data_IF_747607458906
#
_entry.id   IF_747607458906
#
_cell.length_a   1.000
_cell.length_b   1.000
_cell.length_c   1.000
_cell.angle_alpha   90.00
_cell.angle_beta   90.00
_cell.angle_gamma   90.00
#
_symmetry.space_group_name_H-M   'P 1'
#
loop_
_entity.id
_entity.type
_entity.pdbx_description
1 polymer ?
#
# COMPACT_ATOMS: atom_id res chain seq x y z
N UNK A 1 -32.22 14.36 -15.79
CA UNK A 1 -31.49 14.36 -14.66
C UNK A 1 -30.23 13.98 -14.28
N UNK A 2 -29.69 14.58 -13.84
CA UNK A 2 -27.90 14.09 -13.87
C UNK A 2 -27.91 13.05 -13.59
N UNK A 3 -26.96 12.05 -14.65
CA UNK A 3 -26.86 10.88 -14.46
C UNK A 3 -25.94 10.79 -13.27
N UNK A 4 -26.04 10.34 -11.91
CA UNK A 4 -25.20 9.90 -11.13
C UNK A 4 -24.13 9.17 -11.64
N UNK A 5 -24.40 8.01 -11.88
CA UNK A 5 -23.52 6.90 -11.88
C UNK A 5 -22.17 7.48 -13.14
N UNK A 6 -22.46 8.05 -14.17
CA UNK A 6 -21.50 8.93 -15.07
C UNK A 6 -20.99 9.38 -14.22
N UNK A 7 -21.25 10.81 -13.49
CA UNK A 7 -20.19 11.61 -12.35
C UNK A 7 -19.66 10.74 -11.42
N UNK A 8 -19.87 9.50 -10.59
CA UNK A 8 -19.40 8.70 -10.02
C UNK A 8 -18.23 7.73 -10.87
N UNK A 9 -18.24 7.61 -11.98
CA UNK A 9 -17.27 7.14 -13.36
C UNK A 9 -16.09 8.16 -13.24
N UNK A 10 -16.53 9.60 -13.59
CA UNK A 10 -15.41 10.54 -13.97
C UNK A 10 -15.15 10.98 -12.75
N UNK A 11 -15.47 10.81 -11.30
CA UNK A 11 -14.65 10.88 -9.79
C UNK A 11 -13.39 9.74 -9.84
N UNK A 12 -14.11 8.65 -10.19
CA UNK A 12 -13.01 7.97 -10.06
C UNK A 12 -11.85 7.64 -11.19
N UNK A 13 -11.94 8.06 -12.84
CA UNK A 13 -11.29 7.91 -13.67
C UNK A 13 -10.41 9.64 -13.32
N UNK A 14 -10.63 10.23 -12.29
CA UNK A 14 -10.04 11.69 -12.67
C UNK A 14 -8.56 11.01 -12.25
N UNK A 15 -8.15 10.50 -11.38
CA UNK A 15 -7.23 10.16 -10.81
C UNK A 15 -6.32 9.40 -11.59
N UNK A 16 -6.85 8.52 -12.19
CA UNK A 16 -6.09 7.09 -12.86
C UNK A 16 -6.59 6.63 -14.67
N UNK A 17 -7.21 8.27 -15.10
CA UNK A 17 -8.03 8.42 -16.40
C UNK A 17 -8.74 7.08 -17.24
N UNK A 18 -8.27 6.48 -17.10
CA UNK A 18 -9.84 5.44 -17.60
C UNK A 18 -9.29 4.07 -17.12
N UNK A 19 -10.97 3.67 -16.97
CA UNK A 19 -11.05 2.64 -16.55
C UNK A 19 -11.38 1.01 -17.38
N UNK A 20 -10.56 -0.13 -17.60
CA UNK A 20 -10.32 -1.30 -18.24
C UNK A 20 -11.57 -1.09 -18.84
N UNK A 21 -12.85 -1.71 -17.71
CA UNK A 21 -13.72 -2.23 -18.93
C UNK A 21 -15.10 -0.91 -17.69
N UNK A 22 -15.43 0.11 -18.58
CA UNK A 22 -15.95 1.22 -17.69
C UNK A 22 -17.58 0.96 -17.81
N UNK A 23 -18.26 -0.36 -18.86
CA UNK A 23 -19.81 -1.06 -18.43
C UNK A 23 -19.51 -1.91 -17.52
N UNK A 24 -18.90 -2.69 -17.04
CA UNK A 24 -18.98 -3.55 -16.52
C UNK A 24 -18.83 -3.05 -14.88
N UNK A 25 -18.22 -1.58 -14.86
CA UNK A 25 -17.95 -1.33 -13.38
C UNK A 25 -19.22 -0.65 -12.75
N UNK A 26 -20.08 0.07 -14.38
CA UNK A 26 -21.41 0.82 -14.08
C UNK A 26 -22.04 0.56 -13.96
N UNK A 27 -22.44 -1.40 -14.71
CA UNK A 27 -23.55 -2.13 -14.36
C UNK A 27 -23.67 -2.85 -12.79
N UNK A 28 -22.14 -2.91 -12.44
CA UNK A 28 -21.87 -3.51 -10.72
C UNK A 28 -22.37 -2.21 -9.91
N UNK A 29 -21.70 -1.06 -10.27
CA UNK A 29 -22.39 0.13 -9.51
C UNK A 29 -24.30 0.47 -9.62
N UNK A 30 -24.26 0.19 -10.11
CA UNK A 30 -26.20 0.04 -10.48
C UNK A 30 -26.44 -1.16 -9.70
N UNK A 31 -26.05 -2.00 -9.63
CA UNK A 31 -27.01 -3.38 -8.51
C UNK A 31 -26.63 -2.76 -7.43
N UNK A 32 -25.91 -2.51 -7.05
CA UNK A 32 -25.02 -2.29 -5.77
C UNK A 32 -25.22 -1.36 -5.00
N UNK A 33 -25.24 0.01 -5.50
CA UNK A 33 -25.44 1.38 -4.99
C UNK A 33 -26.51 2.15 -5.49
N UNK A 34 -27.49 2.93 -4.63
CA UNK A 34 -28.57 3.29 -4.94
C UNK A 34 -28.52 4.85 -5.39
N UNK A 35 -29.24 5.56 -6.01
CA UNK A 35 -29.19 6.94 -6.52
C UNK A 35 -29.18 8.18 -5.23
N UNK A 36 -29.72 7.48 -4.26
CA UNK A 36 -29.93 7.97 -2.79
C UNK A 36 -28.45 7.88 -1.83
N UNK A 37 -28.17 6.75 -2.14
CA UNK A 37 -26.67 7.18 -2.00
C UNK A 37 -25.70 7.33 -2.63
N UNK A 38 -25.67 7.33 -3.55
CA UNK A 38 -24.64 8.88 -4.25
C UNK A 38 -24.88 10.07 -4.41
N UNK A 39 -26.23 10.41 -3.91
CA UNK A 39 -26.36 11.76 -3.20
C UNK A 39 -25.58 12.35 -1.91
N UNK A 40 -25.54 11.13 -0.85
CA UNK A 40 -24.79 10.79 0.37
C UNK A 40 -23.52 11.04 0.33
N UNK A 41 -22.79 10.35 -0.57
CA UNK A 41 -21.16 10.38 -1.51
C UNK A 41 -20.85 11.91 -1.81
N UNK A 42 -21.78 12.00 -2.90
CA UNK A 42 -21.70 13.62 -3.54
C UNK A 42 -22.00 14.80 -2.79
N UNK A 43 -22.32 14.74 -1.84
CA UNK A 43 -22.03 15.76 -0.70
C UNK A 43 -20.90 15.89 -0.02
N UNK A 44 -20.13 14.57 0.19
CA UNK A 44 -18.81 15.48 0.56
C UNK A 44 -18.05 15.94 -0.44
N UNK A 45 -16.59 16.39 0.27
CA UNK A 45 -15.70 17.30 -0.67
C UNK A 45 -15.03 16.00 -1.73
N UNK A 46 -14.92 17.10 -2.92
CA UNK A 46 -14.08 15.72 -3.99
C UNK A 46 -12.97 15.60 -3.33
N UNK A 47 -11.85 16.44 -2.45
CA UNK A 47 -10.94 15.80 -1.49
C UNK A 47 -10.65 16.48 -0.13
N UNK A 48 -10.13 15.07 1.05
CA UNK A 48 -10.39 15.74 2.07
C UNK A 48 -11.45 15.38 2.94
N UNK A 49 -11.24 15.65 4.58
CA UNK A 49 -12.51 14.87 4.93
C UNK A 49 -13.54 16.44 5.51
N UNK A 50 -15.01 15.73 5.94
CA UNK A 50 -15.73 16.94 6.64
C UNK A 50 -16.14 15.90 7.64
N UNK A 51 -16.46 17.07 8.72
CA UNK A 51 -17.08 16.00 10.22
C UNK A 51 -18.21 16.01 9.98
N UNK A 52 -18.77 14.86 10.71
CA UNK A 52 -20.07 14.50 10.81
C UNK A 52 -21.11 15.42 10.98
N UNK A 53 -20.92 16.37 11.74
CA UNK A 53 -22.11 17.45 12.01
C UNK A 53 -22.50 18.52 10.72
N UNK A 54 -21.01 18.59 9.96
CA UNK A 54 -21.48 19.31 8.77
C UNK A 54 -22.35 18.63 8.09
N UNK A 55 -21.60 17.18 7.69
CA UNK A 55 -22.39 16.57 6.66
C UNK A 55 -23.78 16.27 6.98
N UNK A 56 -24.30 15.80 8.11
CA UNK A 56 -25.63 15.60 8.49
C UNK A 56 -26.07 17.06 8.37
N UNK A 57 -25.49 18.74 8.50
CA UNK A 57 -26.71 19.42 8.36
C UNK A 57 -26.52 19.67 6.27
N UNK A 58 -25.77 19.19 5.54
CA UNK A 58 -25.80 19.17 4.05
C UNK A 58 -27.13 18.04 4.13
N UNK A 59 -27.25 16.96 4.62
CA UNK A 59 -28.20 15.75 4.50
C UNK A 59 -29.60 16.52 4.79
N UNK A 60 -29.88 17.37 5.73
CA UNK A 60 -30.55 17.99 6.07
C UNK A 60 -31.30 18.72 5.49
N UNK A 61 -30.15 19.47 4.66
CA UNK A 61 -30.64 20.81 3.81
C UNK A 61 -31.17 20.12 2.78
N UNK A 62 -30.93 18.82 2.42
CA UNK A 62 -31.23 18.12 0.87
C UNK A 62 -32.52 17.05 1.34
N UNK A 63 -33.47 17.01 2.81
CA UNK A 63 -34.55 16.88 2.93
C UNK A 63 -34.24 15.52 3.58
N UNK A 64 -32.80 14.52 3.74
CA UNK A 64 -32.44 13.33 4.16
C UNK A 64 -32.37 13.27 5.40
N UNK A 65 -33.34 12.66 6.70
CA UNK A 65 -33.40 12.44 8.13
C UNK A 65 -32.08 11.99 8.12
N UNK A 66 -32.04 11.93 9.86
CA UNK A 66 -30.53 11.44 10.57
C UNK A 66 -30.67 10.08 10.35
N UNK A 67 -31.71 9.64 10.88
CA UNK A 67 -31.21 7.90 10.80
C UNK A 67 -31.41 7.46 9.62
N UNK A 68 -31.70 7.75 8.06
CA UNK A 68 -31.68 7.81 6.65
C UNK A 68 -30.54 7.96 6.18
N UNK A 69 -29.52 8.64 6.85
CA UNK A 69 -28.45 9.35 6.47
C UNK A 69 -27.11 8.49 7.05
N UNK A 70 -27.30 7.90 8.53
CA UNK A 70 -26.79 7.01 9.13
C UNK A 70 -26.94 5.32 8.14
N UNK A 71 -27.70 5.44 7.97
CA UNK A 71 -28.45 3.63 7.09
C UNK A 71 -27.37 3.99 5.65
N UNK A 72 -27.65 5.27 5.16
CA UNK A 72 -27.40 4.97 3.93
C UNK A 72 -25.78 5.03 3.97
N UNK A 73 -24.95 6.59 4.92
CA UNK A 73 -23.62 6.42 4.90
C UNK A 73 -22.97 4.88 5.21
N UNK A 74 -23.46 3.98 6.63
CA UNK A 74 -23.24 2.70 7.07
C UNK A 74 -23.05 1.88 5.77
N UNK A 75 -23.72 1.93 5.00
CA UNK A 75 -23.74 1.11 3.47
C UNK A 75 -22.67 1.03 2.34
N UNK A 76 -22.65 2.69 2.35
CA UNK A 76 -21.16 3.31 2.07
C UNK A 76 -19.84 3.03 2.62
N UNK A 77 -20.02 2.62 3.75
CA UNK A 77 -19.03 2.42 4.57
C UNK A 77 -18.28 1.21 4.20
N UNK A 78 -19.14 0.27 4.49
CA UNK A 78 -19.19 -1.45 4.21
C UNK A 78 -18.89 -1.05 2.81
N UNK A 79 -19.08 -0.19 1.92
CA UNK A 79 -18.83 -0.48 0.66
C UNK A 79 -17.22 -0.50 0.06
N UNK A 80 -16.75 0.64 1.40
CA UNK A 80 -15.63 0.84 0.74
C UNK A 80 -15.53 2.59 0.14
N UNK A 81 -16.40 2.71 -0.60
CA UNK A 81 -16.97 3.86 -1.35
C UNK A 81 -16.91 5.64 -0.10
N UNK A 82 -17.30 5.26 1.13
CA UNK A 82 -16.72 6.26 1.78
C UNK A 82 -16.26 5.89 2.52
N UNK A 83 -15.02 6.61 3.77
CA UNK A 83 -14.16 6.18 4.84
C UNK A 83 -14.98 7.30 6.00
N UNK A 84 -14.86 6.61 7.13
CA UNK A 84 -15.35 7.13 8.59
C UNK A 84 -13.75 6.93 9.79
N UNK A 85 -13.65 7.91 10.49
CA UNK A 85 -12.46 8.17 11.17
C UNK A 85 -13.21 8.80 12.32
N UNK A 86 -12.63 8.15 13.40
CA UNK A 86 -13.36 8.31 14.71
C UNK A 86 -12.16 9.38 15.28
N UNK A 87 -12.03 10.28 15.43
CA UNK A 87 -10.97 11.55 15.53
C UNK A 87 -11.30 12.26 17.25
N UNK A 88 -10.50 13.01 17.25
CA UNK A 88 -10.93 13.85 18.82
C UNK A 88 -11.67 15.09 17.93
N UNK A 89 -12.99 15.18 18.78
CA UNK A 89 -13.82 16.35 18.52
C UNK A 89 -14.93 15.80 17.43
N UNK A 90 -14.84 14.15 17.25
CA UNK A 90 -16.12 13.35 16.62
C UNK A 90 -16.00 12.26 15.26
N UNK A 91 -16.48 12.08 14.56
CA UNK A 91 -16.16 11.00 13.49
C UNK A 91 -16.23 12.13 12.29
N UNK A 92 -15.29 12.27 11.00
CA UNK A 92 -15.09 12.58 9.81
C UNK A 92 -15.17 11.16 8.34
N UNK A 93 -15.75 11.80 7.64
CA UNK A 93 -15.78 11.51 6.54
C UNK A 93 -15.07 11.91 5.49
N UNK A 94 -14.85 10.80 4.68
CA UNK A 94 -14.04 11.26 3.62
C UNK A 94 -14.39 10.43 2.15
N UNK A 95 -14.72 10.57 0.81
CA UNK A 95 -14.44 9.82 0.02
C UNK A 95 -13.45 9.15 -0.59
N UNK A 96 -13.64 7.62 -0.81
CA UNK A 96 -13.21 6.51 -0.55
C UNK A 96 -12.63 6.67 -2.44
N UNK A 97 -11.17 6.91 -2.44
CA UNK A 97 -10.71 6.84 -4.24
C UNK A 97 -10.84 4.77 -4.48
N UNK A 98 -11.00 4.75 -5.50
CA UNK A 98 -10.86 3.41 -6.48
C UNK A 98 -9.81 2.24 -6.06
N UNK A 99 -8.53 2.56 -5.82
CA UNK A 99 -7.67 1.73 -5.33
C UNK A 99 -8.30 1.29 -3.34
N UNK A 100 -8.65 2.53 -2.89
CA UNK A 100 -9.64 1.78 -1.32
C UNK A 100 -10.40 0.83 -1.60
N UNK A 101 -11.38 1.51 -2.46
CA UNK A 101 -12.84 0.34 -2.95
C UNK A 101 -12.36 -1.00 -3.30
N UNK A 102 -11.69 -1.24 -4.11
CA UNK A 102 -10.69 -2.44 -4.52
C UNK A 102 -10.21 -2.78 -3.66
N UNK A 103 -9.65 -2.35 -2.59
CA UNK A 103 -8.97 -3.18 -1.61
C UNK A 103 -10.39 -3.90 -0.85
N UNK A 104 -10.96 -3.16 -0.43
CA UNK A 104 -12.40 -3.55 0.60
C UNK A 104 -12.81 -4.78 -0.67
N UNK A 105 -13.43 -4.17 -1.44
CA UNK A 105 -13.96 -5.44 -2.87
C UNK A 105 -13.74 -6.94 -2.77
N UNK A 106 -12.30 -6.40 -2.75
CA UNK A 106 -11.91 -7.95 -3.16
C UNK A 106 -11.24 -8.63 -1.82
N UNK A 107 -11.40 -8.51 -0.85
CA UNK A 107 -10.90 -8.84 0.92
C UNK A 107 -12.34 -9.72 0.44
N UNK A 108 -14.06 -9.00 0.54
CA UNK A 108 -15.30 -9.68 0.50
C UNK A 108 -15.06 -11.49 0.15
N UNK A 109 -15.26 -12.29 0.93
CA UNK A 109 -15.16 -13.46 0.34
C UNK A 109 -16.57 -14.36 -0.54
N UNK A 110 -17.50 -13.03 -0.49
CA UNK A 110 -18.47 -13.54 -1.46
C UNK A 110 -18.13 -13.65 -2.72
N UNK A 111 -18.48 -14.51 -3.82
CA UNK A 111 -18.15 -14.62 -4.92
C UNK A 111 -19.30 -13.83 -5.85
N UNK A 112 -19.36 -12.58 -5.78
CA UNK A 112 -20.26 -11.30 -6.68
C UNK A 112 -19.55 -10.77 -7.70
N UNK A 113 -20.32 -10.87 -8.65
CA UNK A 113 -20.06 -9.88 -10.16
C UNK A 113 -19.22 -8.82 -9.77
N UNK A 114 -19.36 -8.11 -8.88
CA UNK A 114 -19.09 -6.64 -8.39
C UNK A 114 -17.60 -6.98 -7.95
N UNK A 115 -17.17 -8.14 -7.02
CA UNK A 115 -15.94 -8.32 -6.69
C UNK A 115 -15.38 -8.79 -8.06
N UNK A 116 -14.95 -9.77 -9.18
CA UNK A 116 -14.93 -9.71 -10.02
C UNK A 116 -14.03 -8.31 -10.63
N UNK A 117 -15.19 -7.18 -10.52
CA UNK A 117 -14.91 -6.34 -11.34
C UNK A 117 -13.89 -5.37 -10.95
N UNK A 118 -13.80 -5.23 -9.57
CA UNK A 118 -12.97 -4.86 -8.61
C UNK A 118 -11.04 -5.76 -9.16
N UNK A 119 -11.35 -7.04 -8.83
CA UNK A 119 -10.28 -7.82 -9.18
C UNK A 119 -9.73 -7.68 -10.21
N UNK A 120 -10.29 -7.14 -11.31
CA UNK A 120 -9.74 -7.03 -13.06
C UNK A 120 -9.04 -5.61 -12.97
N UNK A 121 -9.87 -4.80 -12.60
CA UNK A 121 -9.74 -3.09 -12.15
C UNK A 121 -8.17 -3.48 -11.29
N UNK A 122 -7.79 -4.63 -10.50
CA UNK A 122 -6.64 -4.86 -9.46
C UNK A 122 -5.83 -5.39 -10.49
N UNK A 123 -5.96 -5.91 -11.25
CA UNK A 123 -5.11 -6.86 -12.29
C UNK A 123 -4.81 -5.86 -13.14
N UNK A 124 -5.18 -5.12 -13.85
CA UNK A 124 -4.79 -4.62 -14.71
C UNK A 124 -3.95 -3.17 -14.90
N UNK A 125 -4.52 -2.80 -13.13
CA UNK A 125 -3.30 -1.76 -12.46
C UNK A 125 -1.93 -2.62 -12.25
N UNK A 126 -1.89 -3.93 -11.84
CA UNK A 126 -0.22 -4.83 -11.39
C UNK A 126 0.36 -4.59 -12.92
N UNK A 127 -0.31 -5.31 -14.13
CA UNK A 127 0.25 -5.35 -15.30
C UNK A 127 0.29 -3.97 -16.04
N UNK A 128 0.27 -3.01 -15.61
CA UNK A 128 0.61 -1.27 -15.91
C UNK A 128 -0.54 -0.92 -17.22
N UNK A 129 -2.13 -1.63 -17.55
CA UNK A 129 -2.90 -1.40 -17.77
C UNK A 129 -3.18 -0.30 -17.72
N UNK A 130 -3.55 0.37 -16.12
CA UNK A 130 -4.48 1.78 -15.78
C UNK A 130 -2.65 2.39 -15.39
N UNK A 131 -2.97 4.08 -15.88
CA UNK A 131 -1.80 4.64 -15.08
C UNK A 131 -2.03 4.61 -13.64
N UNK A 132 -0.80 4.58 -12.64
CA UNK A 132 -0.94 5.42 -11.57
C UNK A 132 -0.96 7.04 -11.16
N UNK A 133 -1.88 7.84 -10.34
CA UNK A 133 -1.03 8.75 -10.01
C UNK A 133 0.31 9.71 -10.38
N UNK A 134 0.22 10.30 -11.70
CA UNK A 134 1.04 11.31 -11.63
C UNK A 134 2.01 11.90 -10.53
N UNK A 135 2.13 11.24 -9.27
CA UNK A 135 3.28 12.29 -8.62
C UNK A 135 4.76 11.37 -8.84
N UNK A 136 5.75 12.57 -7.98
CA UNK A 136 7.22 12.35 -8.12
C UNK A 136 7.44 11.48 -6.61
N UNK A 137 6.65 12.01 -5.58
CA UNK A 137 6.60 11.21 -3.89
C UNK A 137 6.11 9.66 -4.40
N UNK A 138 6.88 8.80 -3.31
CA UNK A 138 6.38 7.10 -3.05
C UNK A 138 5.52 7.93 -1.94
N UNK A 139 4.42 6.68 -2.32
CA UNK A 139 3.17 6.55 -1.09
C UNK A 139 3.87 5.49 0.38
N UNK A 140 4.88 4.99 -0.43
CA UNK A 140 5.46 3.76 0.55
C UNK A 140 6.82 3.34 0.10
N UNK A 141 7.42 2.76 1.25
CA UNK A 141 8.73 2.48 1.20
C UNK A 141 8.70 1.01 1.92
N UNK A 142 10.02 0.29 0.77
CA UNK A 142 10.46 -0.61 1.18
C UNK A 142 11.26 -0.41 2.75
N UNK A 143 10.87 -2.09 3.44
CA UNK A 143 11.59 -1.93 4.87
C UNK A 143 12.77 -3.30 4.68
N UNK A 144 13.76 -3.03 5.65
CA UNK A 144 14.71 -4.54 5.09
C UNK A 144 14.57 -5.40 6.00
N UNK A 145 15.23 -6.60 5.32
CA UNK A 145 14.75 -8.03 6.64
C UNK A 145 15.72 -7.52 7.87
N UNK A 146 15.21 -7.20 9.25
CA UNK A 146 15.55 -6.64 10.19
C UNK A 146 16.54 -7.29 10.59
N UNK A 147 16.87 -8.79 10.59
CA UNK A 147 18.07 -9.71 10.79
C UNK A 147 19.18 -9.04 9.84
N UNK A 148 19.00 -8.59 8.65
CA UNK A 148 20.11 -8.35 7.41
C UNK A 148 21.15 -7.10 8.50
N UNK A 149 20.43 -5.88 9.34
CA UNK A 149 20.40 -4.68 9.61
C UNK A 149 21.48 -5.04 10.68
N UNK A 150 21.42 -6.32 11.21
CA UNK A 150 22.39 -6.92 12.90
C UNK A 150 23.66 -6.87 12.86
N UNK A 151 24.81 -6.25 11.86
CA UNK A 151 26.09 -6.35 11.91
C UNK A 151 26.93 -5.22 12.45
N UNK A 152 26.23 -3.95 12.61
CA UNK A 152 26.66 -3.07 12.49
C UNK A 152 26.02 -1.91 13.82
N UNK A 153 24.97 -1.82 14.14
CA UNK A 153 24.04 -1.02 14.73
C UNK A 153 23.69 -1.50 16.26
N UNK A 154 24.11 -2.65 17.37
CA UNK A 154 23.56 -2.95 18.50
C UNK A 154 23.81 -1.86 19.59
N UNK A 155 24.51 -0.62 19.38
CA UNK A 155 24.49 0.11 20.53
C UNK A 155 24.19 1.73 19.71
N UNK A 156 23.00 2.10 19.73
CA UNK A 156 22.37 3.57 19.73
C UNK A 156 21.97 3.72 20.68
N UNK A 157 22.92 4.53 21.82
CA UNK A 157 22.65 4.72 23.41
C UNK A 157 21.17 5.92 22.68
N UNK A 158 20.10 5.51 23.46
CA UNK A 158 18.96 6.49 23.20
C UNK A 158 18.72 8.12 23.31
N UNK A 159 19.89 8.23 23.91
CA UNK A 159 20.10 9.51 24.47
C UNK A 159 21.10 10.57 23.70
N UNK A 160 21.62 10.38 22.41
CA UNK A 160 22.30 10.63 21.80
C UNK A 160 21.30 11.05 20.06
N UNK A 161 21.18 12.29 20.01
CA UNK A 161 20.14 12.99 18.55
C UNK A 161 21.32 12.57 17.76
N UNK A 162 22.18 11.64 17.62
CA UNK A 162 23.22 11.86 16.36
C UNK A 162 22.60 11.46 14.95
N UNK A 163 22.09 12.41 14.18
CA UNK A 163 21.85 11.91 12.92
C UNK A 163 23.04 11.76 12.09
N UNK A 164 23.73 10.33 12.20
CA UNK A 164 23.94 9.68 11.63
C UNK A 164 23.37 8.81 10.49
N UNK A 165 23.46 9.43 9.29
CA UNK A 165 22.70 8.87 7.90
C UNK A 165 23.28 7.23 8.31
N UNK A 166 23.94 6.84 8.42
CA UNK A 166 24.49 5.37 8.48
C UNK A 166 23.84 4.63 9.64
N UNK A 167 23.10 5.13 10.68
CA UNK A 167 22.55 4.69 12.24
C UNK A 167 21.48 3.98 11.24
N UNK A 168 21.02 2.62 11.99
CA UNK A 168 20.06 2.02 11.73
C UNK A 168 18.89 3.04 12.70
N UNK A 169 17.26 2.95 12.04
CA UNK A 169 16.80 3.87 13.08
C UNK A 169 15.36 2.81 13.45
N UNK A 170 14.67 3.20 14.58
CA UNK A 170 13.57 2.27 14.60
C UNK A 170 12.77 2.42 13.38
N UNK A 171 12.51 3.26 12.76
CA UNK A 171 11.63 3.14 11.25
C UNK A 171 12.28 2.34 10.22
N UNK A 172 13.50 1.92 10.60
CA UNK A 172 13.89 0.82 9.50
C UNK A 172 13.38 -0.44 10.21
N UNK A 173 13.18 -1.03 11.35
CA UNK A 173 12.81 -2.24 12.05
C UNK A 173 11.12 -2.38 12.17
N UNK A 174 10.93 -3.35 11.40
CA UNK A 174 9.75 -3.95 10.97
C UNK A 174 8.59 -3.67 12.37
N UNK A 175 9.77 -4.59 13.03
CA UNK A 175 9.06 -5.37 14.43
C UNK A 175 9.17 -4.23 15.38
N UNK A 176 10.13 -3.19 15.66
CA UNK A 176 9.55 -2.20 16.62
C UNK A 176 8.60 -1.17 15.98
N UNK A 177 8.55 -0.92 14.79
CA UNK A 177 7.68 -0.14 14.22
C UNK A 177 5.86 -0.93 14.86
N UNK A 178 5.62 -2.12 14.60
CA UNK A 178 4.18 -3.21 14.72
C UNK A 178 4.17 -2.62 16.20
N UNK A 179 5.50 -2.81 17.15
CA UNK A 179 5.42 -2.73 18.37
C UNK A 179 4.87 -1.67 19.35
N UNK A 180 4.87 -0.26 18.22
CA UNK A 180 4.71 1.30 18.76
C UNK A 180 3.05 1.05 18.31
N UNK A 181 2.52 0.38 17.79
CA UNK A 181 0.93 0.90 17.20
C UNK A 181 0.17 -0.09 18.33
N UNK A 182 -0.81 0.52 18.48
CA UNK A 182 -1.67 0.07 19.80
C UNK A 182 -3.18 -0.88 19.52
N UNK A 183 -3.26 -0.77 17.42
CA UNK A 183 -4.05 -1.88 17.37
C UNK A 183 -3.76 -2.48 16.17
N UNK A 184 -3.21 -3.53 16.48
CA UNK A 184 -3.16 -4.38 15.09
C UNK A 184 -4.05 -5.69 14.49
N UNK A 185 -4.57 -5.45 13.81
CA UNK A 185 -4.87 -6.47 12.67
C UNK A 185 -4.03 -6.79 11.59
N UNK A 186 -4.66 -8.29 10.96
CA UNK A 186 -3.99 -8.44 9.51
C UNK A 186 -5.35 -9.44 8.94
N UNK A 187 -5.31 -9.03 7.55
CA UNK A 187 -5.83 -9.02 6.71
C UNK A 187 -5.32 -9.71 5.62
N UNK A 188 -6.61 -10.24 4.42
CA UNK A 188 -6.09 -10.42 3.07
C UNK A 188 -5.47 -9.78 2.15
N UNK A 189 -3.93 -10.26 1.65
CA UNK A 189 -3.13 -9.18 0.79
C UNK A 189 -4.38 -8.81 -0.27
N UNK A 190 -4.91 -7.81 -0.49
CA UNK A 190 -5.86 -7.58 -1.85
C UNK A 190 -5.01 -7.42 -3.06
N UNK A 191 -3.85 -7.54 -3.28
CA UNK A 191 -3.14 -7.69 -4.65
C UNK A 191 -3.46 -9.44 -4.88
N UNK A 192 -2.57 -9.92 -3.75
CA UNK A 192 -2.78 -11.36 -4.29
C UNK A 192 -4.59 -12.19 -4.48
N UNK A 193 -5.27 -11.72 -3.34
CA UNK A 193 -7.06 -11.64 -3.88
C UNK A 193 -7.39 -11.08 -4.81
N UNK A 194 -6.96 -10.39 -5.24
CA UNK A 194 -7.24 -9.83 -7.47
C UNK A 194 -6.98 -10.47 -7.70
N UNK A 195 -5.74 -11.11 -7.76
CA UNK A 195 -4.72 -12.31 -8.60
C UNK A 195 -5.48 -13.28 -8.79
N UNK A 196 -5.78 -14.13 -7.55
CA UNK A 196 -6.61 -15.58 -7.32
C UNK A 196 -8.04 -15.25 -7.80
N UNK A 197 -8.70 -14.26 -7.67
CA UNK A 197 -9.95 -14.38 -8.02
C UNK A 197 -10.10 -14.33 -9.73
N UNK A 198 -9.20 -13.52 -10.42
CA UNK A 198 -8.69 -13.54 -11.88
C UNK A 198 -8.30 -14.84 -12.53
N UNK A 199 -7.94 -15.99 -11.46
CA UNK A 199 -7.40 -17.18 -11.87
C UNK A 199 -5.69 -17.04 -12.07
N UNK A 200 -5.09 -16.07 -11.62
CA UNK A 200 -3.67 -15.40 -11.43
C UNK A 200 -3.07 -15.87 -10.55
N UNK A 201 -3.43 -16.71 -9.61
CA UNK A 201 -2.71 -17.35 -7.70
C UNK A 201 -1.34 -17.57 -8.08
N UNK A 202 -0.70 -17.09 -7.43
CA UNK A 202 0.57 -16.59 -7.08
C UNK A 202 1.28 -17.90 -6.09
N UNK A 203 0.10 -18.94 -4.94
CA UNK A 203 0.56 -19.38 -4.19
C UNK A 203 1.01 -18.79 -2.68
N UNK A 204 1.60 -18.01 -2.70
CA UNK A 204 2.16 -17.11 -1.15
C UNK A 204 0.17 -16.61 -0.48
N UNK A 205 1.06 -16.98 0.49
CA UNK A 205 -0.06 -16.84 1.82
C UNK A 205 -1.12 -15.87 1.84
N UNK A 206 -2.58 -15.47 1.84
CA UNK A 206 -2.92 -14.10 2.06
C UNK A 206 -2.83 -13.56 2.78
N UNK A 207 -3.34 -13.95 4.04
CA UNK A 207 -3.56 -13.79 5.33
C UNK A 207 -1.90 -12.45 5.72
N UNK A 208 -1.84 -11.53 5.19
CA UNK A 208 0.03 -11.10 5.45
C UNK A 208 -0.30 -9.30 5.40
N UNK A 209 -1.11 -9.29 5.37
CA UNK A 209 -1.29 -7.71 5.19
C UNK A 209 -1.86 -7.18 6.84
N UNK A 210 -0.71 -6.56 7.71
CA UNK A 210 -0.93 -6.09 8.41
C UNK A 210 -1.19 -4.30 8.35
N UNK A 211 -2.38 -4.09 9.37
CA UNK A 211 -3.28 -3.22 9.26
C UNK A 211 -3.00 -2.67 11.01
N UNK A 212 -3.53 -1.22 11.08
CA UNK A 212 -3.12 -0.54 12.31
C UNK A 212 -4.09 0.06 12.74
N UNK A 213 -4.29 0.68 13.51
CA UNK A 213 -5.41 1.37 14.03
C UNK A 213 -6.78 2.06 13.43
N UNK A 214 -6.65 3.16 12.89
CA UNK A 214 -7.57 3.82 12.47
C UNK A 214 -8.21 2.77 10.92
N UNK A 215 -7.12 2.68 10.35
CA UNK A 215 -7.70 1.37 9.30
C UNK A 215 -8.03 -0.41 10.03
N UNK A 216 -7.26 -0.69 10.95
CA UNK A 216 -7.25 -1.78 11.79
C UNK A 216 -8.86 -1.52 12.27
N UNK A 217 -9.51 -0.77 12.47
CA UNK A 217 -10.96 -0.67 12.95
C UNK A 217 -11.79 -0.43 11.67
N UNK A 218 -11.49 -0.17 10.76
CA UNK A 218 -12.27 -0.26 9.59
C UNK A 218 -12.59 -1.41 9.26
N UNK A 219 -11.60 -1.99 8.70
CA UNK A 219 -11.36 -3.55 8.28
C UNK A 219 -11.96 -4.41 9.27
N UNK A 220 -11.73 -4.45 10.47
CA UNK A 220 -12.42 -5.40 11.48
C UNK A 220 -13.84 -4.85 11.91
N UNK A 221 -14.30 -3.69 11.46
CA UNK A 221 -15.95 -3.40 11.51
C UNK A 221 -16.13 -4.12 10.16
N UNK A 222 -15.61 -3.82 9.46
CA UNK A 222 -15.78 -4.71 7.90
C UNK A 222 -15.89 -5.97 7.94
N UNK A 223 -15.79 -6.89 8.65
CA UNK A 223 -15.69 -8.23 8.77
C UNK A 223 -14.21 -9.18 8.02
N UNK A 224 -13.25 -7.35 7.44
CA UNK A 224 -12.47 -7.50 6.61
C UNK A 224 -11.25 -8.54 7.17
N UNK A 225 -10.91 -8.13 8.06
CA UNK A 225 -9.52 -8.21 9.12
C UNK A 225 -9.86 -8.79 10.46
N UNK A 226 -8.62 -9.64 11.30
CA UNK A 226 -8.59 -10.27 12.34
C UNK A 226 -7.86 -9.56 13.25
N UNK A 227 -8.57 -9.49 14.39
CA UNK A 227 -7.35 -8.88 15.48
C UNK A 227 -6.29 -9.91 16.04
N UNK A 228 -4.96 -9.24 16.00
CA UNK A 228 -3.99 -10.30 16.57
C UNK A 228 -3.09 -9.11 17.79
N UNK A 229 -2.42 -10.04 17.63
CA UNK A 229 -0.96 -9.15 19.28
C UNK A 229 0.12 -9.04 18.24
N UNK A 230 1.35 -8.69 19.36
CA UNK A 230 2.20 -8.36 18.56
C UNK A 230 2.55 -9.21 18.00
N UNK A 231 2.93 -10.78 19.24
CA UNK A 231 4.03 -11.51 18.90
C UNK A 231 3.53 -12.44 17.34
N UNK A 232 2.44 -12.49 17.28
CA UNK A 232 1.40 -12.97 16.10
C UNK A 232 2.00 -11.99 14.89
N UNK A 233 1.32 -10.58 15.18
CA UNK A 233 2.38 -9.61 13.63
C UNK A 233 3.68 -10.03 13.35
N UNK A 234 4.54 -10.34 14.52
CA UNK A 234 6.29 -10.18 13.91
C UNK A 234 6.22 -11.79 13.54
N UNK A 235 5.68 -12.74 13.95
CA UNK A 235 5.46 -14.29 13.43
C UNK A 235 5.12 -14.20 11.93
N UNK A 236 3.89 -13.54 11.52
CA UNK A 236 3.83 -13.56 10.15
C UNK A 236 4.72 -12.43 9.32
N UNK A 237 4.93 -11.55 10.03
CA UNK A 237 6.68 -11.25 9.22
C UNK A 237 8.22 -11.97 8.49
N UNK A 238 8.03 -12.76 9.98
CA UNK A 238 9.06 -13.72 9.67
C UNK A 238 8.62 -14.64 9.07
N UNK A 239 7.11 -15.42 8.88
CA UNK A 239 6.61 -16.38 8.26
C UNK A 239 7.02 -15.53 6.24
N UNK A 240 6.89 -13.84 6.19
CA UNK A 240 7.01 -13.90 5.06
C UNK A 240 8.25 -13.54 4.12
N UNK A 241 9.31 -13.60 5.54
CA UNK A 241 10.39 -13.14 5.25
C UNK A 241 10.95 -14.58 4.23
N UNK A 242 10.61 -15.24 5.06
CA UNK A 242 11.22 -17.23 4.30
C UNK A 242 10.28 -16.92 3.14
N UNK A 243 9.18 -16.88 3.23
CA UNK A 243 8.07 -16.94 2.03
C UNK A 243 8.95 -16.10 0.57
N UNK A 244 10.41 -14.61 1.09
CA UNK A 244 10.68 -14.04 0.51
C UNK A 244 10.06 -12.75 -0.37
N UNK A 245 9.17 -12.55 1.03
CA UNK A 245 7.67 -11.36 0.87
C UNK A 245 8.65 -9.76 0.99
N UNK A 246 8.25 -9.03 0.67
CA UNK A 246 9.19 -8.13 0.53
C UNK A 246 8.33 -6.99 1.49
N UNK A 247 9.01 -6.39 2.22
CA UNK A 247 7.95 -5.29 3.27
C UNK A 247 7.89 -4.12 2.69
N UNK A 248 7.12 -3.78 2.37
CA UNK A 248 6.36 -2.33 2.29
C UNK A 248 5.58 -1.31 3.52
N UNK A 249 6.03 -0.08 3.80
CA UNK A 249 5.30 0.52 5.09
C UNK A 249 5.10 2.18 4.30
N UNK A 250 3.79 2.61 4.66
CA UNK A 250 4.07 4.16 4.99
C UNK A 250 5.10 4.71 4.91
N UNK A 251 5.63 5.71 3.46
CA UNK A 251 6.65 6.45 3.72
C UNK A 251 7.16 7.74 4.21
N UNK A 252 6.60 7.66 5.26
CA UNK A 252 6.38 8.49 6.47
C UNK A 252 6.58 7.97 8.13
N UNK A 253 7.43 9.00 9.17
CA UNK A 253 7.72 8.84 9.97
C UNK A 253 6.57 8.89 11.12
N UNK A 254 6.21 8.21 12.33
CA UNK A 254 4.77 8.41 13.32
C UNK A 254 4.23 6.93 13.21
N UNK A 255 3.24 6.96 13.04
CA UNK A 255 2.16 6.55 12.90
C UNK A 255 1.86 5.71 11.41
N UNK A 256 2.22 4.21 11.50
CA UNK A 256 1.59 3.42 10.63
C UNK A 256 -0.09 3.44 10.38
N UNK A 257 0.01 3.06 9.33
CA UNK A 257 -1.59 2.64 9.24
C UNK A 257 -1.48 0.84 8.45
N UNK A 258 -0.51 0.46 7.61
CA UNK A 258 -0.52 -0.75 7.24
C UNK A 258 1.25 -1.25 6.68
N UNK A 259 1.17 -2.41 6.96
CA UNK A 259 2.78 -2.73 6.83
C UNK A 259 2.11 -3.97 5.34
N UNK A 260 2.69 -3.84 4.74
CA UNK A 260 2.08 -4.82 3.35
C UNK A 260 3.89 -5.82 3.07
N UNK A 261 3.03 -6.92 2.41
CA UNK A 261 4.53 -8.11 2.80
C UNK A 261 4.32 -8.37 1.17
N UNK A 262 4.34 -7.62 0.26
CA UNK A 262 4.59 -8.13 -1.18
C UNK A 262 5.37 -9.04 -1.99
N UNK A 263 4.47 -9.76 -2.85
CA UNK A 263 5.40 -10.99 -3.55
C UNK A 263 5.51 -10.02 -5.12
N UNK A 264 6.61 -10.36 -5.88
CA UNK A 264 6.61 -9.97 -6.91
C UNK A 264 6.09 -10.30 -8.17
N UNK A 265 4.91 -11.70 -8.36
CA UNK A 265 4.05 -12.02 -8.85
C UNK A 265 2.62 -11.34 -8.99
N UNK A 266 2.28 -10.60 -7.96
CA UNK A 266 1.05 -10.03 -7.88
C UNK A 266 1.16 -8.61 -7.35
N UNK A 267 1.89 -8.28 -6.64
CA UNK A 267 2.29 -6.84 -6.08
C UNK A 267 2.15 -5.51 -7.04
N UNK A 268 1.42 -4.63 -6.88
CA UNK A 268 1.17 -3.35 -7.68
C UNK A 268 2.07 -2.30 -6.99
N UNK A 269 3.01 -2.33 -5.91
CA UNK A 269 3.95 -1.77 -5.98
C UNK A 269 5.23 -2.14 -6.28
N UNK A 270 5.48 -3.67 -6.34
CA UNK A 270 6.59 -4.11 -7.02
C UNK A 270 6.51 -4.31 -8.71
N UNK A 271 5.26 -4.20 -9.25
CA UNK A 271 5.11 -3.92 -10.60
C UNK A 271 5.60 -2.84 -10.89
N UNK A 272 4.93 -1.60 -10.61
CA UNK A 272 5.23 -0.50 -10.77
C UNK A 272 6.95 0.09 -10.66
N UNK A 273 7.53 -0.41 -9.52
CA UNK A 273 9.07 -0.11 -9.43
C UNK A 273 9.62 -1.52 -10.74
N UNK A 274 9.38 -2.25 -10.62
CA UNK A 274 9.96 -3.16 -12.08
C UNK A 274 10.14 -2.30 -13.37
N UNK A 275 8.97 -1.66 -13.66
CA UNK A 275 8.37 -1.08 -14.98
C UNK A 275 8.97 0.36 -14.76
N UNK A 276 9.69 0.97 -13.86
CA UNK A 276 10.18 2.33 -13.84
C UNK A 276 8.85 3.28 -14.04
N UNK A 277 8.13 2.72 -13.55
CA UNK A 277 6.44 3.54 -13.93
C UNK A 277 5.60 4.66 -13.30
N UNK A 278 6.45 4.98 -12.22
CA UNK A 278 6.12 5.49 -11.42
C UNK A 278 6.50 5.64 -9.72
N UNK A 279 6.09 6.21 -8.93
CA UNK A 279 6.48 6.43 -7.73
C UNK A 279 5.63 5.56 -6.33
N UNK A 280 5.16 4.24 -7.17
CA UNK A 280 4.01 4.17 -5.79
C UNK A 280 4.93 3.77 -4.76
N UNK A 281 6.16 2.87 -4.85
CA UNK A 281 6.94 2.48 -3.48
C UNK A 281 8.52 3.33 -3.94
N UNK A 282 8.95 3.36 -3.19
CA UNK A 282 10.91 3.81 -2.60
C UNK A 282 11.56 2.74 -2.23
N UNK A 283 12.69 3.04 -2.84
CA UNK A 283 13.48 2.05 -2.26
C UNK A 283 13.91 2.28 0.00
N UNK A 284 14.17 0.84 0.18
CA UNK A 284 14.85 1.28 1.43
C UNK A 284 16.20 2.23 1.94
N UNK A 285 16.84 2.73 2.97
CA UNK A 285 17.92 3.39 2.73
C UNK A 285 18.90 2.26 2.70
N UNK A 286 18.70 1.64 2.36
CA UNK A 286 20.17 0.80 2.34
C UNK A 286 20.09 0.20 1.12
N UNK A 287 21.08 -0.74 0.54
CA UNK A 287 21.47 -1.19 -0.83
C UNK A 287 22.61 -2.64 -0.46
N UNK A 288 23.08 -3.15 -1.61
CA UNK A 288 23.70 -4.29 -0.99
C UNK A 288 25.11 -3.85 -1.33
N UNK A 289 25.82 -4.31 -0.69
CA UNK A 289 27.27 -4.63 -1.14
C UNK A 289 27.61 -6.09 -1.23
N UNK A 290 28.12 -6.29 -2.47
CA UNK A 290 28.97 -7.41 -2.38
C UNK A 290 30.64 -7.85 -2.28
N UNK A 291 31.05 -8.60 -1.74
CA UNK A 291 32.26 -8.73 -0.89
C UNK A 291 33.54 -9.06 -2.52
N UNK A 292 32.55 -9.61 -3.18
CA UNK A 292 33.71 -10.24 -4.46
C UNK A 292 34.17 -11.49 -4.66
N UNK A 293 33.93 -12.22 -3.37
CA UNK A 293 34.13 -13.64 -3.39
C UNK A 293 33.26 -14.34 -4.70
N UNK A 294 33.96 -15.32 -5.15
CA UNK A 294 33.48 -16.60 -6.10
C UNK A 294 32.76 -17.60 -5.16
N UNK A 295 31.82 -17.50 -5.20
CA UNK A 295 30.72 -18.47 -4.04
C UNK A 295 29.63 -19.31 -5.36
N UNK A 296 29.59 -20.67 -5.81
CA UNK A 296 28.58 -20.96 -6.53
C UNK A 296 27.20 -21.05 -5.91
N UNK A 297 27.10 -20.94 -4.93
CA UNK A 297 25.95 -21.26 -3.83
C UNK A 297 25.19 -19.89 -4.07
N UNK A 298 25.72 -19.10 -4.70
CA UNK A 298 25.53 -17.17 -4.58
C UNK A 298 24.66 -17.72 -5.77
N UNK A 299 24.21 -18.18 -6.72
CA UNK A 299 23.57 -18.17 -7.73
C UNK A 299 21.98 -18.21 -7.10
N UNK A 300 21.71 -18.97 -5.91
CA UNK A 300 20.32 -19.32 -5.39
C UNK A 300 19.75 -17.57 -4.88
N UNK A 301 21.10 -16.50 -4.79
CA UNK A 301 20.53 -15.51 -4.25
C UNK A 301 19.58 -14.84 -5.66
N UNK A 302 20.04 -15.31 -6.57
CA UNK A 302 19.34 -14.49 -7.86
C UNK A 302 17.93 -14.70 -7.72
N UNK A 303 17.89 -15.83 -7.45
CA UNK A 303 15.86 -16.71 -7.52
C UNK A 303 15.36 -15.60 -6.85
N UNK A 304 15.89 -15.05 -5.43
CA UNK A 304 15.12 -14.68 -4.85
C UNK A 304 14.62 -13.34 -4.55
N UNK A 305 16.03 -12.78 -5.54
CA UNK A 305 15.83 -10.93 -5.35
C UNK A 305 14.41 -10.64 -6.33
N UNK A 306 13.39 -9.63 -5.82
CA UNK A 306 12.20 -9.62 -6.31
C UNK A 306 12.03 -8.44 -7.72
N UNK A 307 13.20 -8.01 -7.90
CA UNK A 307 13.58 -6.61 -8.61
C UNK A 307 14.43 -7.26 -9.61
N UNK A 308 15.08 -8.81 -9.91
CA UNK A 308 16.10 -9.27 -10.54
C UNK A 308 17.61 -8.13 -10.76
N UNK A 309 17.69 -7.49 -9.44
CA UNK A 309 18.37 -6.84 -9.65
C UNK A 309 20.17 -7.73 -9.37
N UNK A 310 19.78 -8.57 -9.11
CA UNK A 310 21.24 -9.78 -9.27
C UNK A 310 21.20 -11.04 -10.71
N UNK A 311 22.63 -10.93 -10.84
CA UNK A 311 22.91 -11.84 -11.58
C UNK A 311 24.36 -12.96 -11.77
N UNK A 312 24.35 -14.33 -11.78
CA UNK A 312 25.23 -14.92 -11.48
C UNK A 312 25.83 -15.50 -12.59
N UNK A 313 26.92 -15.17 -13.33
CA UNK A 313 27.91 -16.17 -13.97
C UNK A 313 29.28 -16.13 -13.26
N UNK A 314 29.02 -17.08 -12.16
CA UNK A 314 30.72 -17.41 -11.93
C UNK A 314 31.16 -16.71 -10.19
N UNK A 315 30.37 -15.06 -10.64
CA UNK A 315 30.58 -14.28 -9.42
C UNK A 315 28.80 -13.61 -9.79
N UNK A 316 29.10 -13.05 -8.60
CA UNK A 316 27.55 -12.41 -8.51
C UNK A 316 27.83 -10.63 -9.18
N UNK A 317 26.82 -10.75 -10.04
CA UNK A 317 26.66 -8.87 -10.20
C UNK A 317 25.46 -7.92 -9.46
N UNK A 318 25.96 -7.24 -9.07
CA UNK A 318 24.78 -6.27 -8.59
C UNK A 318 24.17 -5.34 -9.55
N UNK A 319 23.42 -4.83 -9.56
CA UNK A 319 22.46 -3.91 -10.41
C UNK A 319 22.06 -2.97 -9.51
N UNK A 320 22.57 -2.29 -9.10
CA UNK A 320 22.45 -1.30 -8.12
C UNK A 320 20.98 0.05 -8.34
N UNK A 321 20.67 0.29 -9.66
CA UNK A 321 19.70 1.06 -9.92
C UNK A 321 18.24 -0.11 -9.52
N UNK A 322 18.50 -0.81 -10.08
CA UNK A 322 16.80 -1.88 -9.37
C UNK A 322 17.37 -2.72 -8.09
N UNK A 323 18.28 -2.55 -7.07
CA UNK A 323 18.43 -3.06 -5.99
C UNK A 323 17.36 -2.01 -4.96
N UNK A 324 16.71 -2.63 -4.71
CA UNK A 324 15.51 -1.42 -3.51
C UNK A 324 16.02 -2.28 -1.79
N UNK A 325 17.12 -2.66 -2.00
CA UNK A 325 17.67 -2.98 -0.48
C UNK A 325 16.48 -3.69 0.20
N UNK A 326 15.82 -4.67 0.04
CA UNK A 326 14.96 -4.90 0.90
C UNK A 326 16.05 -6.24 1.82
N UNK A 327 16.71 -6.58 1.35
CA UNK A 327 17.73 -7.74 2.27
C UNK A 327 17.64 -9.25 2.19
N UNK A 328 16.14 -9.86 1.56
CA UNK A 328 15.82 -11.03 1.40
C UNK A 328 16.98 -11.82 1.00
N UNK A 329 17.94 -11.42 -0.27
CA UNK A 329 19.01 -12.14 -0.34
C UNK A 329 20.32 -12.13 0.31
N UNK A 330 20.48 -10.92 1.47
CA UNK A 330 21.45 -11.30 2.09
C UNK A 330 20.95 -12.05 3.00
N UNK A 331 19.81 -12.64 3.91
CA UNK A 331 19.00 -13.44 4.32
C UNK A 331 19.56 -14.49 3.66
N UNK A 332 19.06 -14.95 2.41
CA UNK A 332 19.64 -16.20 1.90
C UNK A 332 20.60 -16.52 1.88
N UNK A 333 21.65 -15.36 1.53
CA UNK A 333 23.08 -15.68 2.04
C UNK A 333 23.75 -16.35 2.87
N UNK A 334 23.26 -16.15 4.15
CA UNK A 334 23.54 -16.33 5.71
C UNK A 334 22.99 -17.64 5.74
N UNK A 335 21.57 -17.80 5.10
CA UNK A 335 21.07 -19.03 5.48
C UNK A 335 22.23 -20.22 4.48
N UNK A 336 22.63 -19.88 3.42
CA UNK A 336 23.41 -20.87 2.62
C UNK A 336 25.00 -20.97 3.50
N UNK A 337 24.83 -20.46 4.74
CA UNK A 337 26.52 -20.14 5.57
C UNK A 337 27.80 -19.02 4.73
N UNK A 338 27.00 -18.31 3.91
CA UNK A 338 28.19 -16.96 3.37
C UNK A 338 27.44 -15.57 3.99
N UNK A 339 27.28 -15.65 4.73
CA UNK A 339 26.74 -14.06 5.60
C UNK A 339 27.85 -12.92 5.31
N UNK A 340 29.15 -13.23 5.20
CA UNK A 340 29.79 -12.39 4.64
C UNK A 340 30.27 -11.77 2.99
N UNK A 341 29.40 -12.70 2.08
CA UNK A 341 29.37 -12.36 1.35
C UNK A 341 28.45 -10.98 0.43
N UNK A 342 27.52 -11.31 0.84
CA UNK A 342 26.46 -10.05 0.84
C UNK A 342 25.98 -9.52 2.25
N UNK A 343 26.36 -8.13 2.17
CA UNK A 343 26.07 -7.25 3.43
C UNK A 343 24.96 -6.06 2.41
N UNK A 344 23.72 -5.60 3.73
CA UNK A 344 23.09 -4.21 3.69
C UNK A 344 24.27 -3.38 4.06
N UNK A 345 24.30 -1.77 3.66
CA UNK A 345 25.54 -0.98 3.35
C UNK A 345 23.76 0.57 3.28
N UNK A 346 24.52 1.62 4.08
CA UNK A 346 23.35 2.81 3.77
C UNK A 346 23.58 3.15 2.48
N UNK A 347 22.45 3.58 2.01
CA UNK A 347 22.98 4.15 0.49
C UNK A 347 23.52 5.61 1.00
N UNK A 348 24.29 6.08 -0.06
CA UNK A 348 25.29 7.45 -0.09
C UNK A 348 24.03 8.95 -0.63
N UNK A 349 23.44 8.34 -0.63
CA UNK A 349 21.71 9.31 -0.87
C UNK A 349 20.46 8.43 -0.68
N UNK A 350 19.51 8.98 0.61
CA UNK A 350 19.15 8.06 1.17
C UNK A 350 17.08 8.99 0.86
N UNK A 351 16.22 8.19 0.19
CA UNK A 351 15.46 8.30 0.43
C UNK A 351 14.73 9.33 1.04
N UNK A 352 13.64 10.35 0.93
CA UNK A 352 12.91 11.16 1.89
C UNK A 352 11.86 10.30 2.46
N UNK A 353 12.06 10.30 3.69
CA UNK A 353 11.48 9.97 4.56
C UNK A 353 10.15 11.44 5.05
N UNK A 354 8.84 11.26 5.10
CA UNK A 354 8.30 12.19 5.58
C UNK A 354 8.17 12.16 7.18
N UNK A 355 7.97 13.52 7.62
CA UNK A 355 7.47 13.83 9.36
C UNK A 355 6.59 13.24 9.59
N UNK A 356 5.35 13.04 8.82
CA UNK A 356 4.15 12.57 8.94
C UNK A 356 3.33 11.82 7.74
N UNK A 357 2.30 11.01 7.98
CA UNK A 357 1.18 11.15 6.93
C UNK A 357 0.62 12.07 6.27
N UNK A 358 0.21 13.24 7.18
CA UNK A 358 -0.09 14.02 6.62
C UNK A 358 0.82 15.03 5.88
N UNK A 359 1.87 15.31 5.95
CA UNK A 359 3.04 15.64 5.76
C UNK A 359 2.97 14.69 3.98
N UNK A 360 3.08 13.74 3.94
CA UNK A 360 3.26 13.00 3.05
C UNK A 360 1.87 12.82 1.78
N UNK A 361 0.81 12.92 2.09
CA UNK A 361 -0.10 12.95 1.36
C UNK A 361 -0.44 14.82 0.77
N UNK A 362 -0.16 15.62 1.69
CA UNK A 362 -0.08 16.95 1.07
C UNK A 362 0.77 17.69 0.24
N UNK A 363 1.85 16.60 -0.05
CA UNK A 363 2.93 16.27 -0.98
C UNK A 363 2.59 16.20 -1.85
N UNK A 364 2.55 14.58 -2.29
CA UNK A 364 1.56 13.85 -3.26
C UNK A 364 0.29 14.40 -4.26
N UNK A 365 -1.50 14.91 -3.01
CA UNK A 365 -1.83 15.46 -3.41
C UNK A 365 -1.63 17.04 -4.39
N UNK A 366 -0.27 17.62 -4.07
CA UNK A 366 0.44 18.73 -4.57
C UNK A 366 0.77 18.52 -5.90
N UNK A 367 1.45 17.15 -6.05
CA UNK A 367 2.56 16.76 -7.05
C UNK A 367 1.47 16.32 -8.01
N UNK A 368 0.35 15.28 -7.59
CA UNK A 368 -0.61 14.73 -8.72
C UNK A 368 -1.77 16.16 -9.14
N UNK A 369 -1.93 16.78 -8.36
CA UNK A 369 -2.58 17.83 -9.04
C UNK A 369 -1.88 18.81 -10.21
N UNK A 370 -0.57 18.85 -10.04
CA UNK A 370 0.13 19.44 -10.73
C UNK A 370 0.50 18.72 -12.19
N UNK A 371 0.96 17.47 -11.95
CA UNK A 371 1.04 16.74 -12.63
C UNK A 371 -0.29 16.28 -13.81
N UNK A 372 -1.42 16.57 -13.03
CA UNK A 372 -2.86 16.46 -14.27
C UNK A 372 -2.73 18.10 -15.13
N UNK A 373 -2.39 18.75 -14.00
CA UNK A 373 -2.33 20.28 -15.11
C UNK A 373 -1.94 19.92 -16.34
N UNK A 374 -0.51 19.34 -15.85
CA UNK A 374 0.33 19.58 -16.97
C UNK A 374 0.29 18.16 -18.53
N UNK A 375 -0.65 17.10 -17.75
CA UNK A 375 -0.56 16.22 -18.60
C UNK A 375 -2.04 16.34 -19.40
N UNK A 376 -2.80 17.48 -18.85
CA UNK A 376 -3.85 17.97 -19.86
C UNK A 376 -3.36 19.31 -20.54
N UNK A 377 -2.34 20.24 -20.43
CA UNK A 377 -1.55 21.00 -21.01
C UNK A 377 -0.91 20.08 -22.16
N UNK A 378 -0.81 19.09 -22.02
CA UNK A 378 0.31 18.65 -23.09
C UNK A 378 -0.53 18.08 -23.94
N UNK A 379 -1.87 17.71 -24.25
CA UNK A 379 -2.60 16.67 -25.16
C UNK A 379 -2.19 15.21 -24.37
N UNK A 380 -1.87 14.95 -23.42
CA UNK A 380 -1.98 13.91 -23.28
C UNK A 380 -3.28 13.51 -22.38
N UNK A 381 -4.04 12.13 -23.14
CA UNK A 381 -5.13 11.58 -22.32
C UNK A 381 -5.03 10.87 -21.38
#
# INVERSE_FOLDING_TARGET
>A
MKDLYQDLLRYYCFAIGKLPDEANFLKAMKETVTPEELRIFFMLPFTGNIAERKLLSRARRAGVGREEFFKRAGRLVEQGMIMRYSRPGGQTYERGNIVHMSEQQVRIKDDTPRRRVFARLMDAAIEGEIGLTPNRTPFYRVLPVEETLAGESRQIDMDKQVRDPRAVLPLDIASAMVRAEPLVAVADCYCRAARRIVGKDCGHPLETCLTFNELAETLLEAGLARRIDHAEAVQILQNCEREGLVHFVDNAEGRIRSLCNCCPCSCILLSVLKRDEGNAGGPSRYVIRYSGASIPELAQCVQICPMGALSYNGTLTVNHRRCIGCGLCVSRCRELGHGDALRLVPRGKHPRIHRSNEALWKQITRESAVGLIVNKLKGKK
#
